data_IF_696921177059
#
_entry.id   IF_696921177059
#
_cell.length_a   1.000
_cell.length_b   1.000
_cell.length_c   1.000
_cell.angle_alpha   90.00
_cell.angle_beta   90.00
_cell.angle_gamma   90.00
#
_symmetry.space_group_name_H-M   'P 1'
#
loop_
_entity.id
_entity.type
_entity.pdbx_description
1 polymer ?
#
# COMPACT_ATOMS: atom_id res chain seq x y z
N UNK A 1 15.92 8.60 12.09
CA UNK A 1 17.00 10.16 12.49
C UNK A 1 16.78 10.31 14.08
N UNK A 2 17.69 10.75 14.77
CA UNK A 2 17.73 10.72 16.19
C UNK A 2 16.51 11.66 16.78
N UNK A 3 15.53 10.93 17.53
CA UNK A 3 14.31 11.81 18.25
C UNK A 3 14.98 12.81 19.31
N UNK A 4 14.00 13.85 19.03
CA UNK A 4 14.17 14.85 20.45
C UNK A 4 14.81 14.85 21.27
N UNK A 5 14.27 13.72 21.74
CA UNK A 5 15.24 12.97 22.66
C UNK A 5 16.79 12.84 23.29
N UNK A 6 16.89 12.18 21.91
CA UNK A 6 18.26 12.26 21.44
C UNK A 6 18.97 12.86 21.20
N UNK A 7 18.60 13.85 20.30
CA UNK A 7 19.04 15.68 20.37
C UNK A 7 19.40 16.00 21.92
N UNK A 8 18.13 16.15 22.51
CA UNK A 8 18.36 16.58 24.41
C UNK A 8 19.64 15.70 24.98
N UNK A 9 19.61 14.28 25.15
CA UNK A 9 20.45 13.58 25.13
C UNK A 9 21.58 13.69 24.98
N UNK A 10 22.24 14.18 23.70
CA UNK A 10 23.25 14.56 23.48
C UNK A 10 23.63 15.92 23.93
N UNK A 11 22.91 17.09 24.03
CA UNK A 11 23.12 18.38 24.59
C UNK A 11 23.71 17.85 26.19
N UNK A 12 23.06 17.41 26.82
CA UNK A 12 22.83 16.92 28.34
C UNK A 12 24.40 16.16 28.86
N UNK A 13 24.53 15.53 27.78
CA UNK A 13 25.75 14.43 28.01
C UNK A 13 27.15 15.59 27.81
N UNK A 14 26.88 16.34 26.72
CA UNK A 14 27.96 17.21 26.29
C UNK A 14 27.79 18.55 27.57
N UNK A 15 27.00 18.77 28.10
CA UNK A 15 26.69 19.87 29.38
C UNK A 15 27.44 18.88 30.05
N UNK A 16 26.97 17.80 30.50
CA UNK A 16 27.61 16.81 31.83
C UNK A 16 29.06 16.95 31.58
N UNK A 17 29.51 16.51 30.46
CA UNK A 17 31.25 16.25 29.95
C UNK A 17 31.98 17.52 30.46
N UNK A 18 31.66 19.05 29.58
CA UNK A 18 31.83 20.01 29.91
C UNK A 18 32.15 20.49 31.80
N UNK A 19 30.70 19.75 32.47
CA UNK A 19 31.07 20.04 33.85
C UNK A 19 31.71 19.48 34.76
N UNK A 20 31.87 17.64 34.16
CA UNK A 20 32.92 16.98 34.87
C UNK A 20 34.29 17.70 34.50
N UNK A 21 34.74 17.99 33.54
CA UNK A 21 35.70 18.80 33.73
C UNK A 21 36.38 19.99 34.12
N UNK A 22 35.16 20.64 34.22
CA UNK A 22 35.47 21.53 35.38
C UNK A 22 35.55 21.42 36.60
N UNK A 23 34.74 20.06 37.45
CA UNK A 23 35.11 19.90 38.55
C UNK A 23 36.45 18.70 38.97
N UNK A 24 36.71 18.24 38.01
CA UNK A 24 38.27 17.77 38.13
C UNK A 24 39.66 19.05 37.95
N UNK A 25 39.08 19.61 37.72
CA UNK A 25 40.23 21.37 37.86
C UNK A 25 40.87 21.59 39.31
N UNK A 26 40.25 21.15 40.59
CA UNK A 26 41.28 21.08 41.76
C UNK A 26 42.74 20.05 41.59
N UNK A 27 42.61 19.18 40.44
CA UNK A 27 43.24 17.91 40.63
C UNK A 27 45.07 18.79 39.85
N UNK A 28 44.97 19.81 39.03
CA UNK A 28 45.95 20.37 38.53
C UNK A 28 46.41 21.89 39.23
N UNK A 29 46.28 21.40 40.30
CA UNK A 29 46.58 23.12 41.04
C UNK A 29 47.62 22.66 42.21
N UNK A 30 48.19 21.14 41.66
CA UNK A 30 49.26 20.76 42.53
C UNK A 30 50.48 20.40 42.02
N UNK A 31 50.55 21.03 41.17
CA UNK A 31 52.23 21.18 39.62
C UNK A 31 52.78 22.45 39.84
N UNK A 32 54.23 22.03 39.43
CA UNK A 32 55.14 23.21 39.16
C UNK A 32 54.92 24.39 38.26
N UNK A 33 55.33 25.37 38.23
CA UNK A 33 54.49 26.98 37.82
C UNK A 33 55.00 26.85 36.48
N UNK A 34 55.35 26.12 35.58
CA UNK A 34 55.59 26.28 34.16
C UNK A 34 54.99 25.14 33.85
N UNK A 35 54.98 23.63 34.61
CA UNK A 35 53.54 22.35 33.88
C UNK A 35 52.07 23.14 34.12
N UNK A 36 51.82 24.27 34.93
CA UNK A 36 50.75 24.68 35.80
C UNK A 36 50.34 25.84 34.33
N UNK A 37 51.37 26.45 33.91
CA UNK A 37 51.13 27.54 32.59
C UNK A 37 50.66 26.37 31.51
N UNK A 38 51.49 25.36 30.95
CA UNK A 38 51.18 24.98 29.78
C UNK A 38 49.43 24.23 29.95
N UNK A 39 49.16 23.65 31.37
CA UNK A 39 48.02 22.85 31.39
C UNK A 39 46.95 23.66 31.27
N UNK A 40 47.27 25.16 31.93
CA UNK A 40 46.10 26.24 31.57
C UNK A 40 46.13 26.63 29.98
N UNK A 41 47.13 26.50 29.40
CA UNK A 41 46.77 27.32 27.91
C UNK A 41 45.95 25.83 27.20
N UNK A 42 46.51 24.75 27.28
CA UNK A 42 45.61 23.29 26.90
C UNK A 42 44.44 23.33 27.24
N UNK A 43 43.82 23.71 28.56
CA UNK A 43 42.70 23.55 28.52
C UNK A 43 42.03 24.75 28.05
N UNK A 44 42.47 25.92 27.98
CA UNK A 44 41.53 27.19 27.17
C UNK A 44 41.11 26.46 25.63
N UNK A 45 42.16 25.64 25.01
CA UNK A 45 42.15 25.72 23.48
C UNK A 45 40.97 24.54 23.92
N UNK A 46 41.32 23.60 24.46
CA UNK A 46 40.14 22.65 24.38
C UNK A 46 38.51 23.24 24.82
N UNK A 47 38.56 24.19 25.97
CA UNK A 47 36.84 24.70 26.04
C UNK A 47 36.95 25.66 25.02
N UNK A 48 37.95 26.29 24.05
CA UNK A 48 37.46 26.69 22.78
C UNK A 48 37.03 26.06 21.88
N UNK A 49 37.67 24.78 21.25
CA UNK A 49 37.24 23.84 20.73
C UNK A 49 35.40 23.18 20.88
N UNK A 50 35.48 23.32 22.19
CA UNK A 50 34.34 22.15 22.32
C UNK A 50 33.10 23.61 22.13
N UNK A 51 33.24 24.81 22.62
CA UNK A 51 31.66 25.91 22.44
C UNK A 51 32.19 25.92 20.94
N UNK A 52 33.00 25.96 20.04
CA UNK A 52 32.60 26.22 18.63
C UNK A 52 32.41 25.17 17.83
N UNK A 53 32.50 24.20 18.29
CA UNK A 53 31.85 22.52 18.28
C UNK A 53 30.40 22.92 18.04
N UNK A 54 29.80 22.80 19.45
CA UNK A 54 28.53 23.63 19.87
C UNK A 54 27.88 24.37 19.14
N UNK A 55 28.42 25.20 19.14
CA UNK A 55 28.23 26.32 18.23
C UNK A 55 27.51 25.94 16.81
N UNK A 56 28.40 25.41 16.31
CA UNK A 56 28.71 24.95 14.58
C UNK A 56 27.24 23.84 14.78
N UNK A 57 27.01 22.90 15.50
CA UNK A 57 25.91 21.78 15.76
C UNK A 57 24.84 22.69 15.65
N UNK A 58 24.73 23.43 16.67
CA UNK A 58 23.09 24.34 16.86
C UNK A 58 23.03 25.21 15.95
N UNK A 59 23.94 25.95 15.26
CA UNK A 59 23.57 26.40 13.71
C UNK A 59 22.92 25.53 13.20
N UNK A 60 24.01 24.38 12.57
CA UNK A 60 23.79 23.70 11.57
C UNK A 60 22.17 22.85 11.89
N UNK A 61 21.86 22.98 13.01
CA UNK A 61 20.75 21.91 13.75
C UNK A 61 19.64 22.91 13.26
N UNK A 62 19.56 24.26 13.83
CA UNK A 62 19.00 25.39 13.27
C UNK A 62 18.70 25.40 11.84
N UNK A 63 19.31 25.53 11.34
CA UNK A 63 19.70 25.78 9.88
C UNK A 63 18.39 24.60 9.17
N UNK A 64 18.98 23.62 9.71
CA UNK A 64 17.99 22.25 9.14
C UNK A 64 16.45 22.36 9.56
N UNK A 65 16.73 22.63 10.91
CA UNK A 65 14.84 22.91 11.20
C UNK A 65 14.36 23.74 10.57
N UNK A 66 14.59 25.19 10.25
CA UNK A 66 14.10 26.03 9.29
C UNK A 66 14.22 25.60 8.20
N UNK A 67 15.00 24.99 7.54
CA UNK A 67 14.77 24.36 6.12
C UNK A 67 13.55 23.15 6.12
N UNK A 68 13.58 22.64 6.53
CA UNK A 68 12.46 21.92 7.41
C UNK A 68 11.43 21.83 6.66
N UNK A 69 10.89 22.95 7.95
CA UNK A 69 9.84 24.21 7.75
C UNK A 69 9.71 24.75 6.58
N UNK A 70 10.33 25.12 6.20
CA UNK A 70 9.68 26.25 4.75
C UNK A 70 10.01 25.28 3.58
N UNK A 71 10.24 23.59 3.41
CA UNK A 71 10.00 22.81 2.33
C UNK A 71 8.96 22.41 2.90
N UNK A 72 8.54 21.85 4.26
CA UNK A 72 7.55 21.49 4.68
C UNK A 72 6.53 21.81 4.00
N UNK A 73 6.23 23.08 4.31
CA UNK A 73 5.02 24.79 3.62
C UNK A 73 4.73 24.68 2.04
N UNK A 74 6.42 24.36 1.27
CA UNK A 74 6.21 24.78 -0.10
C UNK A 74 5.38 23.19 -0.35
N UNK A 75 6.06 22.38 -0.15
CA UNK A 75 5.38 20.63 0.02
C UNK A 75 3.96 20.98 0.12
N UNK A 76 3.26 21.36 1.31
CA UNK A 76 1.81 21.44 1.27
C UNK A 76 1.10 22.39 0.56
N UNK A 77 1.35 23.46 0.35
CA UNK A 77 0.87 24.25 -1.19
C UNK A 77 0.66 23.73 -2.24
N UNK A 78 2.39 22.75 -2.79
CA UNK A 78 2.01 21.93 -4.20
C UNK A 78 0.98 20.81 -4.48
N UNK A 79 0.84 20.12 -3.00
CA UNK A 79 -0.04 18.97 -2.69
C UNK A 79 -1.57 19.27 -2.91
N UNK A 80 -1.89 20.53 -2.13
CA UNK A 80 -2.94 21.36 -1.74
C UNK A 80 -3.20 21.73 -3.75
N UNK A 81 -2.64 22.07 -4.29
CA UNK A 81 -2.88 22.51 -5.76
C UNK A 81 -2.80 21.30 -6.48
N UNK A 82 -2.39 20.10 -6.24
CA UNK A 82 -2.23 18.68 -7.10
C UNK A 82 -3.96 18.22 -7.03
N UNK A 83 -4.25 17.69 -5.36
CA UNK A 83 -5.50 17.28 -5.31
C UNK A 83 -6.76 18.39 -5.82
N UNK A 84 -6.76 19.21 -6.14
CA UNK A 84 -7.51 20.71 -6.34
C UNK A 84 -7.62 20.34 -8.19
N UNK A 85 -6.92 19.40 -8.74
CA UNK A 85 -6.99 18.75 -10.45
C UNK A 85 -8.25 18.12 -10.73
N UNK A 86 -8.85 18.43 -11.53
CA UNK A 86 -10.35 17.97 -11.97
C UNK A 86 -10.41 16.54 -12.27
N UNK A 87 -9.05 16.53 -13.41
CA UNK A 87 -8.54 15.50 -13.86
C UNK A 87 -8.10 14.12 -12.25
N UNK A 88 -7.69 14.16 -11.60
CA UNK A 88 -7.37 13.44 -10.72
C UNK A 88 -8.77 13.29 -9.59
N UNK A 89 -9.89 13.91 -10.23
CA UNK A 89 -11.43 13.17 -9.68
C UNK A 89 -11.92 12.60 -10.16
N UNK A 90 -11.55 11.97 -11.30
CA UNK A 90 -12.16 10.76 -11.70
C UNK A 90 -11.60 9.63 -12.09
N UNK A 91 -11.93 9.02 -11.54
CA UNK A 91 -11.29 7.08 -11.23
C UNK A 91 -10.83 6.71 -12.85
N UNK A 92 -12.34 6.66 -13.26
CA UNK A 92 -12.42 5.90 -14.66
C UNK A 92 -11.88 6.60 -15.78
N UNK A 93 -10.97 7.50 -15.77
CA UNK A 93 -10.31 8.09 -17.23
C UNK A 93 -8.96 8.41 -17.33
N UNK A 94 -8.08 7.71 -15.70
CA UNK A 94 -7.04 8.07 -15.67
C UNK A 94 -6.05 7.40 -15.96
N UNK A 95 -5.73 7.25 -17.20
CA UNK A 95 -4.67 6.73 -18.11
C UNK A 95 -3.28 6.26 -17.16
N UNK A 96 -2.27 5.43 -17.87
CA UNK A 96 -1.41 4.86 -17.58
C UNK A 96 -0.38 5.54 -17.76
N UNK A 97 -0.68 7.07 -18.62
CA UNK A 97 0.47 7.86 -19.41
C UNK A 97 0.29 8.86 -18.20
N UNK A 98 -0.56 9.50 -17.93
CA UNK A 98 -1.41 10.35 -16.52
C UNK A 98 -0.59 9.73 -14.90
N UNK A 99 -0.80 8.62 -14.98
CA UNK A 99 -0.69 8.47 -13.87
C UNK A 99 1.55 8.11 -13.85
N UNK A 100 2.01 7.87 -15.08
CA UNK A 100 3.61 7.61 -14.97
C UNK A 100 3.84 9.46 -15.02
N UNK A 101 2.95 10.37 -14.97
CA UNK A 101 3.27 11.73 -15.21
C UNK A 101 2.96 12.01 -13.66
N UNK A 102 1.93 11.57 -13.33
CA UNK A 102 1.62 12.19 -11.97
C UNK A 102 2.66 11.73 -10.74
N UNK A 103 3.02 10.44 -10.86
CA UNK A 103 4.11 9.92 -10.03
C UNK A 103 5.36 10.20 -10.38
N UNK A 104 5.91 10.41 -11.26
CA UNK A 104 7.06 11.18 -11.90
C UNK A 104 7.06 12.76 -11.01
N UNK A 105 6.08 13.29 -11.36
CA UNK A 105 5.96 15.02 -10.80
C UNK A 105 5.62 14.71 -8.81
N UNK A 106 5.45 14.05 -8.44
CA UNK A 106 5.41 13.49 -7.24
C UNK A 106 6.60 12.97 -6.51
N UNK A 107 7.73 12.37 -7.19
CA UNK A 107 8.68 11.42 -7.01
C UNK A 107 10.15 13.03 -7.18
N UNK A 108 9.70 14.09 -7.75
CA UNK A 108 10.73 15.13 -7.93
C UNK A 108 10.46 15.86 -7.01
N UNK A 109 9.12 16.08 -6.63
CA UNK A 109 8.69 16.91 -4.94
C UNK A 109 9.11 15.82 -3.86
N UNK A 110 9.17 14.91 -3.50
CA UNK A 110 9.70 14.17 -2.31
C UNK A 110 11.28 14.28 -2.50
N UNK A 111 11.84 13.85 -3.87
CA UNK A 111 13.13 14.06 -3.84
C UNK A 111 13.78 15.46 -3.60
N UNK A 112 13.80 16.48 -3.97
CA UNK A 112 13.39 17.69 -4.28
C UNK A 112 13.34 18.05 -2.62
N UNK A 113 12.20 17.92 -2.02
CA UNK A 113 11.61 18.08 -0.92
C UNK A 113 12.38 17.61 0.47
N UNK A 114 13.75 17.18 0.14
CA UNK A 114 14.00 15.92 1.25
C UNK A 114 15.31 17.22 1.88
N UNK A 115 15.22 17.13 3.33
CA UNK A 115 16.15 17.74 4.19
C UNK A 115 17.49 17.80 3.48
N UNK A 116 17.78 16.62 3.05
CA UNK A 116 19.59 16.15 2.91
C UNK A 116 20.03 16.47 1.46
N UNK A 117 18.55 16.40 0.38
CA UNK A 117 18.90 17.13 -0.92
C UNK A 117 19.52 18.43 -0.81
N UNK A 118 18.57 19.42 -0.18
CA UNK A 118 18.44 20.57 0.07
C UNK A 118 20.01 20.81 0.62
N UNK A 119 19.82 20.27 1.75
CA UNK A 119 21.59 20.91 2.65
C UNK A 119 22.59 20.58 1.57
N UNK A 120 22.41 19.51 0.55
CA UNK A 120 23.80 19.12 -0.02
C UNK A 120 23.72 19.77 -1.46
N UNK A 121 22.77 20.77 -1.41
CA UNK A 121 22.53 21.86 -2.68
C UNK A 121 22.77 23.29 -2.24
N UNK A 122 22.98 23.50 -0.67
CA UNK A 122 23.25 24.69 -0.13
C UNK A 122 24.20 25.21 -0.34
N UNK A 123 24.69 26.76 -1.24
CA UNK A 123 25.87 27.66 -0.89
C UNK A 123 26.97 26.95 0.07
N UNK A 124 26.78 27.06 1.15
CA UNK A 124 27.61 26.36 2.16
C UNK A 124 28.42 25.15 1.70
N UNK A 125 27.90 24.08 1.47
CA UNK A 125 28.37 22.46 1.61
C UNK A 125 29.02 22.32 0.25
N UNK A 126 28.45 23.56 -1.13
CA UNK A 126 29.35 23.39 -2.19
C UNK A 126 30.80 23.88 -2.59
N UNK A 127 31.22 24.34 -1.25
CA UNK A 127 32.60 24.60 -0.93
C UNK A 127 33.23 23.52 -0.77
N UNK A 128 32.77 22.50 -0.12
CA UNK A 128 34.03 21.45 0.66
C UNK A 128 33.26 20.33 -0.83
N UNK A 129 34.23 20.07 -1.56
CA UNK A 129 34.28 19.25 -2.83
C UNK A 129 34.15 17.81 -2.49
N UNK A 130 33.90 17.26 -1.12
CA UNK A 130 33.83 15.82 -0.60
C UNK A 130 32.47 15.30 -1.17
N UNK A 131 31.79 15.32 -1.08
CA UNK A 131 30.16 15.43 -1.72
C UNK A 131 30.00 14.93 -3.24
N UNK A 132 30.84 15.49 -3.70
CA UNK A 132 30.45 14.84 -5.29
C UNK A 132 30.90 13.43 -5.12
N UNK A 133 31.46 13.31 -4.43
CA UNK A 133 32.09 11.51 -4.81
C UNK A 133 31.03 10.99 -4.48
N UNK A 134 29.98 11.03 -3.54
CA UNK A 134 28.41 10.31 -2.79
C UNK A 134 27.46 9.87 -3.83
N UNK A 135 27.19 11.43 -4.65
CA UNK A 135 26.48 10.72 -6.05
C UNK A 135 26.53 10.56 -6.87
N UNK A 136 28.09 10.01 -7.16
CA UNK A 136 28.87 10.04 -8.65
C UNK A 136 29.17 8.62 -8.56
N UNK A 137 28.91 7.91 -7.13
CA UNK A 137 28.27 6.42 -6.89
C UNK A 137 27.56 5.93 -7.56
N UNK A 138 26.54 6.55 -7.52
CA UNK A 138 25.66 6.56 -8.16
C UNK A 138 24.81 6.84 -10.02
N UNK A 139 26.18 7.15 -10.62
CA UNK A 139 26.21 7.45 -12.15
C UNK A 139 26.57 6.41 -12.47
N UNK A 140 25.81 5.10 -12.60
CA UNK A 140 25.64 4.22 -13.89
C UNK A 140 26.32 4.41 -15.00
N UNK A 141 27.09 3.82 -15.91
CA UNK A 141 27.50 3.89 -16.85
C UNK A 141 26.81 4.44 -17.84
N UNK A 142 26.87 4.93 -18.44
CA UNK A 142 26.24 5.67 -20.17
C UNK A 142 26.52 4.57 -21.10
N UNK A 143 25.70 4.01 -21.27
CA UNK A 143 25.24 3.52 -22.66
C UNK A 143 23.92 4.49 -23.60
N UNK A 144 24.70 4.85 -24.61
CA UNK A 144 23.97 5.87 -25.78
C UNK A 144 22.98 5.12 -26.16
N UNK A 145 21.82 5.53 -26.05
CA UNK A 145 20.42 5.00 -26.96
C UNK A 145 19.09 6.28 -27.09
N UNK A 146 18.26 6.13 -27.90
CA UNK A 146 18.05 7.10 -28.49
C UNK A 146 16.40 7.75 -27.67
N UNK A 147 16.30 9.07 -27.27
CA UNK A 147 15.52 9.25 -26.12
C UNK A 147 14.73 9.99 -26.62
N UNK A 148 13.38 10.23 -26.04
CA UNK A 148 12.16 11.04 -27.15
C UNK A 148 12.32 12.15 -26.27
N UNK A 149 12.01 13.49 -26.74
CA UNK A 149 12.34 14.42 -26.44
C UNK A 149 11.47 15.23 -25.28
N UNK A 150 11.46 14.71 -23.83
CA UNK A 150 10.64 15.16 -22.99
C UNK A 150 10.85 17.01 -22.62
N UNK A 151 9.33 17.26 -22.34
CA UNK A 151 8.95 18.46 -21.73
C UNK A 151 9.40 18.99 -20.30
N UNK A 152 10.69 19.49 -19.78
CA UNK A 152 11.03 19.73 -18.55
C UNK A 152 10.46 20.51 -18.25
N UNK A 153 9.65 21.63 -19.10
CA UNK A 153 9.04 22.75 -18.34
C UNK A 153 7.73 22.08 -17.45
N UNK A 154 6.70 21.17 -17.62
CA UNK A 154 6.18 20.45 -16.95
C UNK A 154 6.17 19.80 -15.41
N UNK A 155 7.77 19.73 -15.20
CA UNK A 155 8.26 19.36 -14.19
C UNK A 155 8.71 20.44 -13.25
N UNK A 156 8.78 21.69 -13.73
CA UNK A 156 9.51 23.08 -12.84
C UNK A 156 8.43 23.39 -11.51
N UNK A 157 7.31 23.12 -11.64
CA UNK A 157 6.36 23.56 -10.42
C UNK A 157 6.48 22.35 -9.29
N UNK A 158 7.02 20.97 -9.88
CA UNK A 158 7.15 20.29 -8.48
C UNK A 158 8.31 20.05 -8.04
N UNK A 159 9.50 21.10 -8.42
CA UNK A 159 10.32 21.39 -7.70
C UNK A 159 10.53 21.81 -6.34
N UNK A 160 11.09 21.80 -5.60
CA UNK A 160 10.90 22.11 -4.06
C UNK A 160 12.24 22.57 -3.91
N UNK A 161 12.66 23.97 -3.82
CA UNK A 161 13.62 24.04 -3.41
C UNK A 161 13.54 25.49 -2.63
N UNK A 162 14.54 25.55 -1.73
CA UNK A 162 14.96 26.28 -0.40
C UNK A 162 15.12 27.92 -0.84
N UNK A 163 15.93 28.03 -1.32
CA UNK A 163 16.45 29.48 -2.18
C UNK A 163 16.10 29.94 -3.67
N UNK A 164 15.07 30.56 -3.40
CA UNK A 164 14.05 31.07 -4.52
C UNK A 164 15.23 31.43 -5.91
N UNK A 165 16.31 31.85 -5.77
CA UNK A 165 17.58 32.17 -7.01
C UNK A 165 18.36 31.28 -7.55
N UNK A 166 18.25 29.49 -6.94
CA UNK A 166 18.99 28.70 -7.11
C UNK A 166 18.41 27.39 -7.87
N UNK A 167 18.36 27.68 -9.15
CA UNK A 167 17.38 27.14 -10.40
C UNK A 167 18.12 25.40 -10.23
N UNK A 168 17.69 24.76 -10.07
CA UNK A 168 17.93 22.71 -10.21
C UNK A 168 17.97 23.37 -11.75
N UNK A 169 19.75 22.58 -12.00
CA UNK A 169 20.05 22.29 -13.26
C UNK A 169 19.35 21.56 -14.08
N UNK A 170 19.16 21.83 -15.57
CA UNK A 170 17.98 20.95 -15.88
C UNK A 170 18.67 19.45 -16.82
N UNK A 171 19.89 19.28 -16.32
CA UNK A 171 20.97 18.27 -16.50
C UNK A 171 20.77 17.04 -15.02
N UNK A 172 20.31 17.97 -13.80
CA UNK A 172 19.85 17.22 -12.49
C UNK A 172 18.40 16.70 -13.00
N UNK A 173 17.89 17.55 -13.20
CA UNK A 173 15.99 17.19 -13.29
C UNK A 173 16.15 15.87 -14.32
N UNK A 174 16.64 16.08 -15.78
CA UNK A 174 16.98 15.27 -16.53
C UNK A 174 17.80 13.65 -16.20
N UNK A 175 18.47 13.81 -15.13
CA UNK A 175 18.79 13.03 -14.22
C UNK A 175 18.13 11.81 -13.64
N UNK A 176 16.85 12.55 -13.03
CA UNK A 176 16.00 12.33 -11.92
C UNK A 176 15.27 11.86 -12.53
N UNK A 177 14.61 12.23 -13.49
CA UNK A 177 13.73 12.14 -14.34
C UNK A 177 13.74 10.59 -15.13
N UNK A 178 14.96 10.44 -15.71
CA UNK A 178 15.45 9.17 -16.23
C UNK A 178 15.26 7.58 -15.17
N UNK A 179 15.87 8.31 -13.86
CA UNK A 179 15.91 7.22 -12.84
C UNK A 179 14.54 6.63 -12.23
N UNK A 180 13.64 7.50 -12.54
CA UNK A 180 12.23 7.03 -12.08
C UNK A 180 11.70 5.67 -13.43
N UNK A 181 11.81 6.48 -14.39
CA UNK A 181 11.62 5.73 -15.71
C UNK A 181 12.41 4.23 -16.07
N UNK A 182 13.80 4.13 -15.41
CA UNK A 182 14.41 2.91 -14.85
C UNK A 182 13.56 2.20 -14.38
N UNK A 183 12.90 2.91 -13.41
CA UNK A 183 12.63 2.13 -12.09
C UNK A 183 11.21 1.56 -12.66
N UNK A 184 10.15 2.58 -13.38
CA UNK A 184 9.14 1.58 -13.82
C UNK A 184 9.49 0.87 -14.50
N UNK A 185 10.26 0.92 -15.33
CA UNK A 185 10.33 -0.05 -16.56
C UNK A 185 11.23 -1.59 -15.64
N UNK A 186 11.61 -1.23 -14.98
CA UNK A 186 12.23 -2.67 -13.88
C UNK A 186 11.09 -2.87 -12.93
N UNK A 187 10.33 -1.86 -12.51
CA UNK A 187 8.78 -3.01 -11.90
C UNK A 187 7.84 -3.56 -12.80
N UNK A 188 7.71 -3.16 -14.21
CA UNK A 188 6.62 -3.35 -15.07
C UNK A 188 7.21 -5.14 -15.35
N UNK A 189 8.34 -5.22 -15.29
CA UNK A 189 9.14 -6.51 -15.54
C UNK A 189 8.67 -7.75 -14.35
N UNK A 190 8.12 -7.25 -13.29
CA UNK A 190 7.06 -7.61 -12.31
C UNK A 190 5.87 -8.04 -11.90
N UNK A 191 5.28 -7.87 -13.28
CA UNK A 191 3.81 -8.26 -13.62
C UNK A 191 3.61 -9.55 -12.75
N UNK A 192 2.41 -9.56 -12.42
CA UNK A 192 1.40 -10.67 -11.92
C UNK A 192 0.97 -11.50 -13.01
N UNK A 193 1.52 -12.19 -13.50
CA UNK A 193 1.69 -12.75 -14.81
C UNK A 193 -0.15 -13.60 -14.74
N UNK A 194 -0.21 -14.16 -13.28
CA UNK A 194 -1.44 -15.33 -13.60
C UNK A 194 -2.84 -14.86 -13.32
N UNK A 195 -2.45 -13.08 -12.49
CA UNK A 195 -3.29 -12.58 -12.28
C UNK A 195 -4.09 -12.20 -13.66
N UNK A 196 -2.94 -11.48 -14.75
CA UNK A 196 -3.27 -10.50 -15.85
C UNK A 196 -3.83 -11.93 -16.87
N UNK A 197 -3.59 -13.28 -16.25
CA UNK A 197 -3.98 -14.09 -17.72
C UNK A 197 -5.63 -14.57 -16.74
N UNK A 198 -6.01 -14.49 -15.74
CA UNK A 198 -7.31 -14.76 -15.07
C UNK A 198 -8.13 -13.44 -15.32
N UNK A 199 -7.64 -12.41 -15.37
CA UNK A 199 -8.47 -11.15 -15.59
C UNK A 199 -9.06 -10.91 -17.31
N UNK A 200 -8.05 -11.61 -17.92
CA UNK A 200 -8.44 -12.08 -19.71
C UNK A 200 -9.92 -12.30 -19.87
N UNK A 201 -10.06 -13.30 -18.64
CA UNK A 201 -11.12 -14.30 -18.99
C UNK A 201 -12.71 -13.84 -18.48
N UNK A 202 -12.13 -12.76 -18.14
CA UNK A 202 -13.26 -11.53 -17.48
C UNK A 202 -13.81 -11.12 -18.58
N UNK A 203 -15.00 -10.90 -18.87
CA UNK A 203 -15.40 -9.63 -19.66
C UNK A 203 -16.22 -8.10 -19.64
N UNK A 204 -16.23 -8.82 -17.57
CA UNK A 204 -16.93 -7.27 -17.17
C UNK A 204 -17.10 -7.96 -15.70
N UNK A 205 -17.98 -7.74 -15.05
CA UNK A 205 -18.12 -7.18 -13.75
C UNK A 205 -19.17 -8.22 -12.83
N UNK A 206 -20.39 -8.95 -14.05
CA UNK A 206 -21.40 -9.80 -13.55
C UNK A 206 -21.10 -10.05 -12.31
N UNK A 207 -20.24 -11.22 -12.23
CA UNK A 207 -19.78 -11.59 -11.07
C UNK A 207 -19.98 -10.84 -9.44
N UNK A 208 -19.69 -9.76 -9.73
CA UNK A 208 -19.78 -8.92 -8.51
C UNK A 208 -21.45 -8.69 -8.22
N UNK A 209 -22.40 -9.50 -8.67
CA UNK A 209 -23.88 -9.24 -8.58
C UNK A 209 -24.32 -10.30 -8.36
N UNK A 210 -23.52 -11.49 -8.73
CA UNK A 210 -23.74 -12.63 -8.79
C UNK A 210 -23.48 -13.11 -7.23
N UNK A 211 -22.30 -13.41 -6.86
CA UNK A 211 -21.76 -13.91 -5.77
C UNK A 211 -22.48 -13.24 -4.48
N UNK A 212 -23.41 -12.71 -3.86
CA UNK A 212 -23.86 -12.18 -3.23
C UNK A 212 -25.76 -11.93 -3.45
N UNK A 213 -26.42 -12.43 -3.60
CA UNK A 213 -27.64 -12.37 -3.90
C UNK A 213 -28.72 -11.72 -2.85
N UNK A 214 -29.36 -10.16 -2.86
CA UNK A 214 -29.78 -9.47 -1.94
C UNK A 214 -31.40 -10.31 -1.14
N UNK A 215 -31.65 -11.39 -1.75
CA UNK A 215 -32.67 -12.18 -1.28
C UNK A 215 -32.50 -13.17 0.20
N UNK A 216 -30.63 -12.90 0.06
CA UNK A 216 -30.29 -13.94 1.10
C UNK A 216 -30.23 -12.79 2.70
N UNK A 217 -31.31 -13.19 3.80
CA UNK A 217 -30.28 -12.71 4.79
C UNK A 217 -29.23 -13.00 5.68
N UNK A 218 -28.20 -11.99 5.81
CA UNK A 218 -27.65 -12.39 6.95
C UNK A 218 -27.56 -13.32 7.98
N UNK A 219 -26.64 -14.09 8.26
CA UNK A 219 -27.30 -15.10 10.06
C UNK A 219 -27.37 -14.34 11.45
N UNK A 220 -27.38 -13.19 11.04
CA UNK A 220 -27.58 -11.96 12.08
C UNK A 220 -27.86 -10.76 11.68
N UNK A 221 -28.73 -10.13 12.62
CA UNK A 221 -29.30 -8.92 12.29
C UNK A 221 -28.41 -7.82 12.25
N UNK A 222 -26.81 -7.41 12.66
CA UNK A 222 -26.51 -5.96 12.02
C UNK A 222 -25.99 -5.87 10.86
N UNK A 223 -26.11 -4.70 10.15
CA UNK A 223 -25.86 -4.10 9.54
C UNK A 223 -24.39 -5.05 7.90
N UNK A 224 -24.98 -5.41 7.21
CA UNK A 224 -23.83 -6.55 7.05
C UNK A 224 -23.14 -5.80 6.15
N UNK A 225 -22.13 -4.97 6.03
CA UNK A 225 -20.30 -5.22 5.55
C UNK A 225 -19.82 -6.03 4.93
N UNK A 226 -19.20 -5.71 3.83
CA UNK A 226 -18.31 -6.66 3.11
C UNK A 226 -17.09 -6.22 2.57
N UNK A 227 -16.25 -6.52 2.05
CA UNK A 227 -14.49 -6.31 1.62
C UNK A 227 -14.44 -6.85 0.52
N UNK A 228 -13.77 -6.32 -0.20
CA UNK A 228 -13.07 -7.03 -1.79
C UNK A 228 -12.47 -8.85 -1.66
N UNK A 229 -11.68 -8.81 -0.14
CA UNK A 229 -11.04 -9.56 -0.24
C UNK A 229 -11.47 -10.95 0.25
N UNK A 230 -12.98 -10.81 0.90
CA UNK A 230 -13.68 -11.80 2.07
C UNK A 230 -13.87 -12.77 1.05
N UNK A 231 -15.09 -12.24 0.19
CA UNK A 231 -15.60 -12.94 -1.05
C UNK A 231 -14.67 -13.65 -1.57
N UNK A 232 -13.63 -13.04 -2.14
CA UNK A 232 -12.35 -13.76 -3.06
C UNK A 232 -12.03 -14.94 -2.48
N UNK A 233 -11.29 -14.96 -1.25
CA UNK A 233 -10.86 -15.89 -0.05
C UNK A 233 -12.14 -16.84 -0.23
N UNK A 234 -13.54 -16.56 0.41
CA UNK A 234 -14.76 -17.54 0.32
C UNK A 234 -15.06 -18.83 -0.98
N UNK A 235 -14.85 -17.99 -1.79
CA UNK A 235 -14.89 -18.52 -3.35
C UNK A 235 -13.87 -19.58 -3.64
N UNK A 236 -12.69 -18.83 -3.42
CA UNK A 236 -11.74 -19.88 -3.88
C UNK A 236 -11.57 -21.24 -2.84
N UNK A 237 -12.11 -20.97 -1.48
CA UNK A 237 -12.29 -22.12 -0.51
C UNK A 237 -13.14 -23.02 -1.10
N UNK A 238 -14.23 -22.56 -1.81
CA UNK A 238 -15.17 -23.45 -2.21
C UNK A 238 -14.41 -24.26 -3.46
N UNK A 239 -14.10 -22.82 -4.17
CA UNK A 239 -13.28 -23.74 -5.76
C UNK A 239 -11.91 -25.21 -4.91
N UNK A 240 -11.42 -24.84 -4.62
CA UNK A 240 -10.09 -25.76 -3.37
C UNK A 240 -10.74 -26.69 -3.18
N UNK A 241 -12.41 -26.61 -2.46
CA UNK A 241 -12.47 -28.18 -2.36
C UNK A 241 -13.56 -29.09 -3.51
N UNK A 242 -13.39 -28.76 -4.70
CA UNK A 242 -13.77 -29.07 -5.49
C UNK A 242 -13.10 -30.51 -5.86
N UNK A 243 -13.39 -31.80 -5.58
CA UNK A 243 -12.54 -33.05 -5.60
C UNK A 243 -12.01 -33.28 -7.60
N UNK A 244 -13.11 -33.20 -8.21
CA UNK A 244 -13.07 -33.53 -9.38
C UNK A 244 -12.45 -32.68 -10.59
N UNK A 245 -11.93 -31.51 -9.93
CA UNK A 245 -10.67 -30.69 -10.14
C UNK A 245 -9.67 -30.63 -10.41
N UNK A 246 -8.84 -30.71 -11.57
CA UNK A 246 -7.35 -31.01 -11.91
C UNK A 246 -7.23 -30.46 -10.74
N UNK A 247 -5.92 -30.82 -10.23
CA UNK A 247 -5.31 -29.86 -9.10
C UNK A 247 -4.29 -28.41 -9.97
N UNK A 248 -3.88 -28.90 -10.99
CA UNK A 248 -2.94 -27.63 -11.77
C UNK A 248 -3.61 -26.66 -12.35
N UNK A 249 -5.46 -26.77 -12.67
CA UNK A 249 -6.23 -25.61 -12.72
C UNK A 249 -6.39 -24.81 -10.99
N UNK A 250 -6.60 -25.49 -10.14
CA UNK A 250 -6.77 -24.89 -8.40
C UNK A 250 -5.73 -23.97 -8.18
N UNK A 251 -4.31 -25.11 -8.53
CA UNK A 251 -2.94 -24.30 -8.62
C UNK A 251 -3.16 -22.78 -8.97
N UNK A 252 -3.28 -23.08 -10.50
CA UNK A 252 -3.48 -22.07 -11.20
C UNK A 252 -4.38 -20.29 -10.39
N UNK A 253 -5.50 -20.78 -10.11
CA UNK A 253 -6.53 -20.48 -9.66
C UNK A 253 -6.17 -20.01 -8.12
N UNK A 254 -5.68 -20.56 -7.38
CA UNK A 254 -4.79 -19.95 -6.04
C UNK A 254 -3.54 -18.90 -6.56
N UNK A 255 -2.92 -19.13 -7.20
CA UNK A 255 -1.76 -18.16 -7.84
C UNK A 255 -2.03 -16.66 -8.30
N UNK A 256 -3.34 -17.11 -8.72
CA UNK A 256 -3.87 -16.03 -9.43
C UNK A 256 -4.49 -15.16 -8.50
N UNK A 257 -5.00 -15.92 -7.67
CA UNK A 257 -6.12 -15.14 -6.24
C UNK A 257 -4.86 -14.26 -5.13
N UNK A 258 -3.64 -15.20 -5.45
CA UNK A 258 -2.02 -14.81 -4.17
C UNK A 258 -2.19 -13.26 -4.76
N UNK A 259 -1.90 -13.75 -6.03
CA UNK A 259 -1.25 -12.70 -6.56
C UNK A 259 -2.29 -11.01 -6.77
N UNK A 260 -3.45 -11.31 -7.04
CA UNK A 260 -4.68 -10.29 -6.92
C UNK A 260 -4.63 -9.93 -5.10
N UNK A 261 -5.14 -10.95 -3.81
CA UNK A 261 -5.10 -10.67 -3.22
C UNK A 261 -3.70 -9.59 -2.13
N UNK A 262 -2.63 -9.00 -2.79
CA UNK A 262 -1.30 -8.27 -2.81
C UNK A 262 -2.19 -6.79 -3.06
N UNK A 263 -2.89 -6.91 -4.41
CA UNK A 263 -3.41 -5.47 -4.54
C UNK A 263 -5.13 -4.91 -4.42
N UNK A 264 -5.71 -5.98 -3.95
CA UNK A 264 -6.88 -5.73 -3.13
C UNK A 264 -6.62 -5.30 -1.80
N UNK A 265 -5.70 -6.13 -1.43
CA UNK A 265 -5.04 -5.23 0.22
C UNK A 265 -4.88 -3.54 0.40
N UNK A 266 -4.07 -3.47 -0.96
CA UNK A 266 -3.66 -2.43 -1.31
C UNK A 266 -4.99 -1.21 -1.29
N UNK A 267 -5.66 -1.68 -2.10
CA UNK A 267 -6.76 -1.04 -2.27
C UNK A 267 -7.73 -0.57 -0.83
N UNK A 268 -8.00 -1.88 -0.27
CA UNK A 268 -9.09 -1.84 1.22
C UNK A 268 -8.02 -0.98 2.25
N UNK A 269 -6.93 -0.74 2.18
CA UNK A 269 -6.00 -0.28 3.31
C UNK A 269 -6.03 1.21 2.71
N UNK A 270 -5.73 1.60 1.39
CA UNK A 270 -6.40 2.85 0.77
C UNK A 270 -7.47 4.03 1.47
N UNK A 271 -8.29 3.20 0.87
CA UNK A 271 -9.39 3.53 0.50
C UNK A 271 -10.99 3.00 1.36
N UNK A 272 -10.61 1.86 2.32
CA UNK A 272 -11.58 1.41 3.06
C UNK A 272 -10.91 1.23 4.52
N UNK A 273 -10.56 2.12 4.44
CA UNK A 273 -9.75 2.17 6.21
C UNK A 273 -10.40 2.48 7.40
N UNK A 274 -11.69 2.47 7.71
CA UNK A 274 -12.64 2.75 8.85
C UNK A 274 -12.54 0.89 9.46
N UNK A 275 -12.73 1.15 10.97
CA UNK A 275 -12.37 0.42 11.94
C UNK A 275 -13.23 -0.80 11.59
N UNK A 276 -14.61 -0.99 11.04
CA UNK A 276 -15.50 -1.76 10.69
C UNK A 276 -14.77 -2.86 9.63
N UNK A 277 -14.46 -2.18 8.51
CA UNK A 277 -14.03 -2.77 7.22
C UNK A 277 -12.57 -3.16 7.46
N UNK A 278 -11.64 -2.80 8.84
CA UNK A 278 -10.15 -3.32 8.57
C UNK A 278 -10.95 -4.45 9.60
N UNK A 279 -11.59 -4.77 10.42
CA UNK A 279 -11.94 -6.02 10.88
C UNK A 279 -12.83 -7.01 10.14
N UNK A 280 -13.13 -6.87 9.50
CA UNK A 280 -13.38 -7.87 7.96
C UNK A 280 -11.87 -8.52 7.18
N UNK A 281 -11.51 -7.30 7.03
CA UNK A 281 -9.94 -7.58 6.15
C UNK A 281 -9.31 -8.62 6.65
N UNK A 282 -8.71 -7.47 8.38
CA UNK A 282 -8.36 -8.61 9.07
C UNK A 282 -8.89 -10.30 9.24
N UNK A 283 -10.52 -10.35 9.23
CA UNK A 283 -10.58 -11.63 9.16
C UNK A 283 -10.80 -12.53 7.20
N UNK A 284 -10.80 -11.69 6.79
CA UNK A 284 -10.31 -12.26 5.03
C UNK A 284 -8.88 -12.80 5.21
N UNK A 285 -7.29 -12.14 5.45
CA UNK A 285 -6.36 -12.17 5.73
C UNK A 285 -6.19 -13.48 6.32
N UNK A 286 -6.60 -13.57 7.75
CA UNK A 286 -6.54 -15.02 7.95
C UNK A 286 -6.82 -16.06 7.65
N UNK A 287 -8.01 -15.87 7.30
CA UNK A 287 -8.93 -16.97 6.47
C UNK A 287 -8.02 -17.47 5.32
N UNK A 288 -7.55 -16.83 4.33
CA UNK A 288 -6.65 -16.66 3.29
C UNK A 288 -5.48 -17.92 3.58
N UNK A 289 -4.68 -17.36 4.71
CA UNK A 289 -4.33 -17.94 5.57
C UNK A 289 -3.99 -19.67 5.52
N UNK A 290 -5.56 -19.93 6.13
CA UNK A 290 -6.03 -21.21 5.78
C UNK A 290 -6.24 -21.75 5.02
N UNK A 291 -6.63 -21.37 3.91
CA UNK A 291 -6.83 -21.43 2.58
C UNK A 291 -5.77 -22.00 2.12
N UNK A 292 -5.12 -20.87 1.80
CA UNK A 292 -4.12 -21.25 0.90
C UNK A 292 -2.84 -22.38 1.63
N UNK A 293 -2.66 -22.29 2.87
CA UNK A 293 -1.46 -23.06 3.43
C UNK A 293 -1.78 -24.46 4.08
N UNK A 294 -2.93 -23.72 4.66
CA UNK A 294 -3.68 -25.21 5.18
C UNK A 294 -4.61 -26.25 4.80
N UNK A 295 -5.30 -25.84 3.56
CA UNK A 295 -6.23 -26.54 2.34
C UNK A 295 -7.37 -26.17 3.89
N UNK A 296 -7.82 -25.47 4.68
CA UNK A 296 -9.32 -25.17 5.55
C UNK A 296 -10.11 -24.04 5.56
N UNK A 297 -10.60 -24.57 5.89
CA UNK A 297 -12.01 -22.95 6.06
C UNK A 297 -12.20 -23.18 7.80
N UNK A 298 -11.65 -22.05 8.33
CA UNK A 298 -12.17 -21.98 9.93
C UNK A 298 -11.82 -23.48 10.61
N UNK A 299 -10.70 -23.82 9.88
CA UNK A 299 -10.15 -24.77 11.13
C UNK A 299 -10.79 -26.25 10.59
N UNK A 300 -11.97 -26.17 9.19
CA UNK A 300 -12.41 -27.58 8.78
C UNK A 300 -11.86 -27.77 7.36
N UNK A 301 -11.33 -29.20 7.13
CA UNK A 301 -10.56 -29.72 5.88
C UNK A 301 -11.17 -29.41 4.70
N UNK A 302 -10.94 -28.56 3.92
CA UNK A 302 -11.40 -28.23 2.39
C UNK A 302 -11.37 -29.70 1.60
N UNK A 303 -10.38 -30.58 1.56
CA UNK A 303 -10.39 -31.54 0.63
C UNK A 303 -10.92 -32.65 1.16
N UNK A 304 -11.19 -33.00 2.43
CA UNK A 304 -11.62 -34.20 3.22
C UNK A 304 -13.37 -34.20 3.86
N UNK A 305 -13.91 -34.23 2.87
CA UNK A 305 -15.24 -34.10 2.92
C UNK A 305 -15.68 -35.73 3.23
N UNK A 306 -17.17 -36.22 3.61
CA UNK A 306 -17.46 -37.80 4.01
C UNK A 306 -17.47 -37.54 2.52
N UNK A 307 -17.37 -38.63 2.09
CA UNK A 307 -17.29 -39.60 0.72
C UNK A 307 -18.46 -39.30 0.10
N UNK A 308 -20.01 -39.11 0.93
CA UNK A 308 -20.96 -38.92 0.25
C UNK A 308 -21.41 -37.86 -0.28
N UNK A 309 -20.09 -36.50 0.14
CA UNK A 309 -20.86 -35.29 -0.28
C UNK A 309 -19.36 -34.89 -1.24
N UNK A 310 -19.85 -35.55 -2.71
CA UNK A 310 -19.04 -35.24 -3.70
C UNK A 310 -20.07 -34.96 -4.86
N UNK A 311 -20.89 -34.07 -5.08
CA UNK A 311 -21.59 -33.23 -6.34
C UNK A 311 -21.43 -32.35 -5.78
N UNK A 312 -21.54 -31.14 -6.78
CA UNK A 312 -21.29 -29.84 -6.82
C UNK A 312 -22.42 -29.29 -5.89
N UNK A 313 -23.64 -29.59 -6.31
CA UNK A 313 -24.65 -29.38 -4.82
C UNK A 313 -24.22 -29.68 -3.42
N UNK A 314 -24.15 -30.92 -3.42
CA UNK A 314 -23.75 -31.20 -1.69
C UNK A 314 -22.61 -30.43 -1.13
N UNK A 315 -21.48 -29.99 -2.09
CA UNK A 315 -20.78 -29.65 -1.41
C UNK A 315 -21.20 -27.59 -0.84
N UNK A 316 -21.88 -27.69 -1.82
CA UNK A 316 -22.48 -25.96 -1.47
C UNK A 316 -23.32 -26.26 -0.17
N UNK A 317 -24.31 -27.26 -0.05
CA UNK A 317 -25.00 -27.47 0.93
C UNK A 317 -23.94 -27.68 2.00
N UNK A 318 -23.26 -28.37 1.90
CA UNK A 318 -22.26 -28.93 3.26
C UNK A 318 -22.43 -27.23 3.71
N UNK A 319 -21.01 -26.41 2.77
CA UNK A 319 -20.88 -25.54 3.25
C UNK A 319 -21.65 -24.60 3.99
N UNK A 320 -22.93 -24.54 3.32
CA UNK A 320 -24.10 -23.71 4.09
C UNK A 320 -24.76 -23.86 4.84
N UNK A 321 -24.52 -25.44 5.20
CA UNK A 321 -24.90 -26.22 6.72
C UNK A 321 -23.70 -25.68 7.80
N UNK A 322 -22.68 -26.37 7.65
CA UNK A 322 -21.90 -25.93 8.12
C UNK A 322 -21.59 -25.09 8.60
N UNK A 323 -21.80 -23.65 8.14
CA UNK A 323 -21.72 -22.03 8.24
C UNK A 323 -22.68 -21.89 9.01
N UNK A 324 -23.88 -22.28 8.64
CA UNK A 324 -25.21 -21.88 9.96
C UNK A 324 -25.12 -21.95 11.41
N UNK A 325 -24.40 -24.14 11.39
CA UNK A 325 -24.29 -24.41 12.28
C UNK A 325 -23.14 -23.14 13.32
N UNK A 326 -22.20 -22.83 12.67
CA UNK A 326 -20.98 -22.08 13.66
C UNK A 326 -21.39 -21.13 14.05
N UNK A 327 -22.45 -20.09 13.17
CA UNK A 327 -23.11 -19.33 14.02
C UNK A 327 -23.65 -19.53 15.38
N UNK A 328 -24.96 -20.40 14.89
CA UNK A 328 -25.53 -20.67 16.09
C UNK A 328 -24.63 -21.58 17.44
N UNK A 329 -23.49 -21.57 17.53
CA UNK A 329 -22.83 -21.75 18.05
C UNK A 329 -22.06 -20.96 19.47
N UNK A 330 -21.77 -19.38 18.00
CA UNK A 330 -20.84 -18.13 18.50
C UNK A 330 -22.13 -17.34 19.27
N UNK A 331 -23.31 -17.61 18.69
CA UNK A 331 -24.54 -16.57 19.58
C UNK A 331 -24.57 -16.96 20.92
N UNK A 332 -24.46 -17.95 21.38
CA UNK A 332 -24.64 -18.43 22.89
C UNK A 332 -23.51 -17.95 23.56
N UNK A 333 -22.56 -16.86 23.18
CA UNK A 333 -21.40 -16.26 24.16
C UNK A 333 -21.88 -15.03 24.17
N UNK A 334 -22.22 -14.13 24.66
CA UNK A 334 -22.53 -12.96 24.56
C UNK A 334 -21.66 -11.85 24.07
N UNK A 335 -22.33 -11.39 22.81
CA UNK A 335 -22.15 -10.25 21.89
C UNK A 335 -20.80 -9.23 22.96
N UNK A 336 -21.33 -8.84 23.84
CA UNK A 336 -20.63 -7.88 25.00
C UNK A 336 -19.31 -8.44 25.25
N UNK A 337 -18.81 -9.69 24.82
CA UNK A 337 -17.48 -10.14 25.33
C UNK A 337 -16.85 -11.00 24.13
N UNK A 338 -17.46 -10.73 22.82
CA UNK A 338 -16.90 -11.22 21.89
C UNK A 338 -15.23 -11.24 22.26
N UNK A 339 -14.78 -12.22 21.69
CA UNK A 339 -13.01 -12.78 21.18
C UNK A 339 -12.54 -12.48 19.73
N UNK A 340 -11.89 -11.76 20.09
CA UNK A 340 -11.37 -11.62 18.17
C UNK A 340 -11.36 -13.17 17.64
N UNK A 341 -11.40 -14.32 18.03
CA UNK A 341 -11.48 -15.54 17.49
C UNK A 341 -13.17 -15.47 17.03
N UNK A 342 -14.03 -15.55 18.17
CA UNK A 342 -15.30 -15.38 17.73
C UNK A 342 -15.95 -14.66 16.62
N UNK A 343 -15.21 -13.42 16.94
CA UNK A 343 -15.45 -12.35 15.40
C UNK A 343 -15.45 -12.96 14.54
N UNK A 344 -13.83 -13.34 13.87
CA UNK A 344 -13.50 -13.88 13.16
C UNK A 344 -14.23 -15.12 12.38
N UNK A 345 -14.85 -16.19 13.20
CA UNK A 345 -15.14 -17.13 12.56
C UNK A 345 -16.88 -16.78 12.27
N UNK A 346 -17.83 -15.59 12.85
CA UNK A 346 -18.98 -15.21 12.72
C UNK A 346 -18.76 -14.54 10.98
N UNK A 347 -18.44 -13.59 11.04
CA UNK A 347 -17.73 -13.23 9.51
C UNK A 347 -17.21 -13.96 8.75
N UNK A 348 -16.50 -15.03 9.07
CA UNK A 348 -16.14 -16.20 7.58
C UNK A 348 -17.64 -16.94 7.88
N UNK A 349 -18.28 -17.17 8.53
CA UNK A 349 -19.47 -18.28 8.33
C UNK A 349 -20.44 -17.22 7.21
N UNK A 350 -20.90 -16.26 8.19
CA UNK A 350 -21.91 -15.32 7.45
C UNK A 350 -21.41 -14.82 5.84
N UNK A 351 -20.51 -15.07 5.12
CA UNK A 351 -19.86 -14.85 3.88
C UNK A 351 -19.63 -15.70 3.70
N UNK A 352 -19.68 -17.59 3.99
CA UNK A 352 -19.80 -18.79 3.16
C UNK A 352 -21.23 -19.05 2.69
N UNK A 353 -22.61 -18.70 4.42
CA UNK A 353 -23.24 -18.92 3.66
C UNK A 353 -24.40 -17.80 2.88
N UNK A 354 -24.13 -17.15 3.03
CA UNK A 354 -24.48 -16.15 1.66
C UNK A 354 -24.21 -16.48 0.53
N UNK A 355 -23.01 -16.60 0.30
CA UNK A 355 -22.55 -16.47 -0.94
C UNK A 355 -22.96 -18.14 -1.41
N UNK A 356 -22.68 -19.46 -0.46
CA UNK A 356 -23.38 -21.12 -1.15
C UNK A 356 -24.85 -20.66 -1.15
N UNK A 357 -26.01 -19.62 -0.48
CA UNK A 357 -26.89 -20.24 -0.31
C UNK A 357 -27.56 -19.15 -2.41
N UNK A 358 -26.33 -18.13 -2.14
CA UNK A 358 -26.85 -17.18 -3.62
C UNK A 358 -26.26 -17.89 -4.86
N UNK A 359 -25.04 -18.90 -4.88
CA UNK A 359 -24.57 -19.72 -5.94
C UNK A 359 -26.37 -21.04 -5.80
N UNK A 360 -26.89 -21.34 -4.82
CA UNK A 360 -27.92 -22.50 -4.23
C UNK A 360 -29.08 -22.23 -5.54
N UNK A 361 -29.13 -20.79 -4.47
CA UNK A 361 -30.65 -19.83 -5.38
C UNK A 361 -30.27 -19.74 -7.15
N UNK A 362 -29.02 -19.65 -7.35
CA UNK A 362 -29.36 -19.23 -9.05
C UNK A 362 -29.36 -20.32 -9.73
N UNK A 363 -29.14 -21.81 -9.03
CA UNK A 363 -29.64 -22.67 -9.48
C UNK A 363 -30.50 -23.29 -9.54
N UNK A 364 -31.90 -23.05 -8.75
CA UNK A 364 -33.01 -23.22 -8.16
C UNK A 364 -33.19 -24.93 -8.24
N UNK A 365 -33.85 -25.52 -9.27
CA UNK A 365 -34.20 -27.28 -8.98
C UNK A 365 -33.21 -27.52 -10.06
N UNK A 366 -32.03 -26.94 -10.81
CA UNK A 366 -31.09 -27.79 -11.72
C UNK A 366 -30.28 -28.00 -11.01
N UNK A 367 -30.05 -27.50 -9.48
CA UNK A 367 -28.49 -27.92 -8.58
C UNK A 367 -27.99 -29.52 -8.50
N UNK A 368 -28.99 -30.66 -9.27
CA UNK A 368 -28.62 -31.84 -8.93
C UNK A 368 -27.81 -32.29 -10.66
N UNK A 369 -28.27 -31.45 -11.22
CA UNK A 369 -27.76 -31.25 -12.86
C UNK A 369 -26.11 -30.79 -13.02
N UNK A 370 -25.91 -29.94 -11.95
CA UNK A 370 -24.10 -28.97 -12.36
C UNK A 370 -23.66 -29.54 -11.60
N UNK A 371 -22.62 -29.43 -12.57
CA UNK A 371 -21.27 -30.57 -12.99
C UNK A 371 -20.43 -29.60 -11.67
N UNK A 372 -19.46 -30.50 -11.29
CA UNK A 372 -17.81 -29.43 -10.53
C UNK A 372 -17.57 -28.76 -11.71
N UNK A 373 -17.29 -29.03 -12.84
CA UNK A 373 -16.57 -28.45 -13.73
C UNK A 373 -17.45 -27.06 -13.92
N UNK A 374 -18.84 -26.58 -14.48
CA UNK A 374 -19.41 -25.84 -14.33
C UNK A 374 -19.44 -25.00 -13.44
N UNK A 375 -19.39 -25.30 -11.77
CA UNK A 375 -19.27 -24.53 -10.88
C UNK A 375 -18.02 -23.69 -10.57
N UNK A 376 -17.01 -24.90 -11.10
CA UNK A 376 -15.79 -24.30 -10.96
C UNK A 376 -15.33 -23.45 -11.79
N UNK A 377 -15.96 -23.39 -12.93
CA UNK A 377 -15.89 -22.19 -14.37
C UNK A 377 -16.84 -21.05 -13.86
N UNK A 378 -18.05 -21.03 -13.10
CA UNK A 378 -18.44 -20.09 -12.45
C UNK A 378 -17.82 -19.16 -11.40
N UNK A 379 -17.37 -19.69 -10.40
CA UNK A 379 -16.14 -19.67 -9.35
C UNK A 379 -15.55 -19.15 -9.86
N UNK A 380 -14.84 -19.17 -10.85
CA UNK A 380 -13.62 -18.56 -11.59
C UNK A 380 -14.12 -17.53 -12.02
N UNK A 381 -14.98 -17.14 -12.57
CA UNK A 381 -15.35 -16.27 -13.52
C UNK A 381 -15.98 -15.25 -12.34
N UNK A 382 -16.28 -15.99 -10.86
CA UNK A 382 -16.72 -14.67 -10.24
C UNK A 382 -15.71 -14.12 -9.70
N UNK A 383 -14.64 -14.70 -9.45
CA UNK A 383 -13.50 -14.29 -8.39
C UNK A 383 -12.59 -13.66 -9.66
N UNK A 384 -12.55 -13.51 -10.89
CA UNK A 384 -12.02 -12.84 -11.93
C UNK A 384 -12.57 -11.63 -12.24
N UNK A 385 -14.04 -11.29 -12.21
CA UNK A 385 -14.75 -9.97 -11.97
C UNK A 385 -14.95 -9.24 -10.81
N UNK A 386 -14.49 -9.67 -9.33
CA UNK A 386 -14.16 -9.10 -8.44
C UNK A 386 -12.99 -8.60 -8.48
N UNK A 387 -11.88 -9.45 -8.81
CA UNK A 387 -10.67 -8.67 -8.64
C UNK A 387 -10.74 -7.60 -9.55
N UNK A 388 -11.52 -7.53 -10.99
CA UNK A 388 -11.59 -6.90 -12.24
C UNK A 388 -11.97 -5.35 -11.48
N UNK A 389 -13.44 -5.64 -10.90
CA UNK A 389 -13.83 -4.56 -10.15
C UNK A 389 -12.80 -3.70 -9.12
N UNK A 390 -12.90 -4.57 -8.17
CA UNK A 390 -11.60 -3.73 -7.02
C UNK A 390 -10.59 -3.60 -7.58
N UNK A 391 -9.59 -3.95 -9.03
CA UNK A 391 -8.45 -3.43 -9.35
C UNK A 391 -8.58 -2.13 -10.12
N UNK A 392 -9.88 -1.98 -10.58
CA UNK A 392 -10.17 -0.84 -11.31
C UNK A 392 -10.15 0.85 -10.87
N UNK A 393 -10.00 0.59 -8.90
CA UNK A 393 -9.78 1.61 -8.23
C UNK A 393 -8.01 1.65 -7.90
N UNK A 394 -7.12 0.80 -8.38
CA UNK A 394 -5.62 0.88 -8.64
C UNK A 394 -5.41 2.80 -9.00
N UNK A 395 -5.85 3.16 -10.36
CA UNK A 395 -4.93 4.71 -10.30
C UNK A 395 -5.51 5.72 -9.05
N UNK A 396 -6.60 5.51 -8.31
CA UNK A 396 -6.74 6.25 -7.36
C UNK A 396 -5.99 5.89 -6.14
N UNK A 397 -5.47 4.71 -5.87
CA UNK A 397 -4.47 4.12 -5.02
C UNK A 397 -3.25 4.71 -5.27
N UNK A 398 -3.20 4.52 -6.30
CA UNK A 398 -1.30 5.11 -6.83
C UNK A 398 -1.59 6.71 -6.85
N UNK A 399 -2.83 7.64 -6.80
CA UNK A 399 -2.96 9.03 -6.62
C UNK A 399 -2.63 9.20 -5.17
N UNK A 400 -3.13 8.52 -4.50
CA UNK A 400 -3.55 8.73 -3.10
C UNK A 400 -2.24 8.37 -2.33
N UNK A 401 -1.76 7.09 -2.42
CA UNK A 401 0.24 7.10 -1.93
C UNK A 401 1.30 8.24 -2.38
N UNK A 402 1.14 8.64 -3.51
CA UNK A 402 2.02 9.86 -3.71
C UNK A 402 1.84 11.26 -3.09
N UNK A 403 0.51 11.24 -2.81
CA UNK A 403 0.20 12.46 -1.71
C UNK A 403 0.23 12.09 0.01
N UNK A 404 1.64 11.56 0.18
CA UNK A 404 2.18 11.39 1.89
C UNK A 404 2.30 12.65 2.16
N UNK A 405 1.47 12.98 3.10
CA UNK A 405 1.72 14.21 3.84
C UNK A 405 2.77 13.90 4.95
N UNK A 406 3.42 12.57 5.66
CA UNK A 406 4.58 12.76 6.42
C UNK A 406 5.35 13.03 6.25
N UNK A 407 6.74 14.02 6.33
CA UNK A 407 7.20 14.12 5.05
C UNK A 407 8.92 12.49 5.31
N UNK A 408 8.83 12.02 6.66
CA UNK A 408 9.70 11.06 6.77
C UNK A 408 9.23 9.71 5.97
N UNK A 409 7.63 9.87 5.80
CA UNK A 409 7.37 8.25 4.98
C UNK A 409 7.01 8.88 3.05
N UNK A 410 7.32 10.10 2.87
CA UNK A 410 7.23 10.67 1.44
C UNK A 410 7.87 9.92 0.55
N UNK A 411 9.19 10.06 0.77
CA UNK A 411 10.42 9.11 -0.25
C UNK A 411 9.67 7.41 -0.67
N UNK A 412 9.52 7.13 0.73
CA UNK A 412 9.64 5.62 0.99
C UNK A 412 7.59 5.27 0.01
N UNK A 413 6.89 6.12 0.60
CA UNK A 413 5.78 6.19 -0.58
C UNK A 413 5.33 6.21 -1.78
N UNK A 414 6.42 7.06 -1.95
CA UNK A 414 6.27 7.40 -3.80
C UNK A 414 7.34 6.52 -4.32
N UNK A 415 7.90 5.72 -3.94
CA UNK A 415 8.97 4.40 -4.25
C UNK A 415 7.79 3.31 -4.32
N UNK A 416 7.22 3.11 -2.81
CA UNK A 416 6.05 2.11 -2.96
C UNK A 416 5.48 2.30 -3.91
N UNK A 417 4.44 4.03 -5.18
CA UNK A 417 3.99 3.78 -5.92
C UNK A 417 4.65 3.90 -7.04
N UNK A 418 5.60 3.89 -7.36
CA UNK A 418 6.67 3.98 -9.01
C UNK A 418 6.38 2.18 -9.08
N UNK A 419 6.82 1.66 -8.09
CA UNK A 419 6.92 -0.11 -7.89
C UNK A 419 5.33 -0.44 -8.28
N UNK A 420 4.38 0.04 -7.79
CA UNK A 420 2.55 -0.41 -7.80
C UNK A 420 2.61 -0.10 -9.33
N UNK A 421 2.61 0.86 -9.82
CA UNK A 421 2.59 1.14 -11.06
C UNK A 421 3.44 0.56 -12.15
N UNK A 422 3.88 0.00 -11.75
CA UNK A 422 4.97 -0.73 -12.30
C UNK A 422 4.24 -2.11 -13.08
N UNK A 423 4.37 -2.73 -11.48
CA UNK A 423 3.95 -3.76 -11.56
C UNK A 423 2.29 -3.90 -12.11
N UNK A 424 1.60 -2.78 -12.20
CA UNK A 424 -0.06 -3.14 -12.75
C UNK A 424 -0.46 -2.46 -13.71
N UNK A 425 0.83 -1.83 -14.64
CA UNK A 425 0.61 -1.22 -15.68
C UNK A 425 -0.55 -2.33 -17.04
N UNK A 426 -0.46 -3.13 -16.84
CA UNK A 426 -1.17 -3.72 -17.78
C UNK A 426 -2.43 -4.46 -17.31
N UNK A 427 -2.65 -4.01 -16.12
CA UNK A 427 -4.16 -4.04 -15.35
C UNK A 427 -4.58 -3.44 -15.53
N UNK A 428 -4.06 -2.29 -15.38
CA UNK A 428 -4.45 -0.99 -15.56
C UNK A 428 -4.79 -0.59 -17.12
N UNK A 429 -4.25 -0.78 -18.02
CA UNK A 429 -4.68 -1.03 -19.37
C UNK A 429 -5.79 -1.54 -19.72
N UNK A 430 -5.91 -2.58 -19.11
CA UNK A 430 -6.69 -3.72 -19.53
C UNK A 430 -8.38 -3.45 -19.45
N UNK A 431 -8.14 -3.02 -17.74
CA UNK A 431 -9.68 -2.64 -17.23
C UNK A 431 -9.65 -1.35 -17.77
N UNK A 432 -9.03 -0.42 -18.43
CA UNK A 432 -9.58 0.72 -19.04
C UNK A 432 -10.20 1.19 -19.58
N UNK A 433 -10.51 0.27 -20.61
CA UNK A 433 -11.31 0.02 -21.80
C UNK A 433 -13.54 -0.82 -21.43
N UNK A 434 -12.77 -1.45 -20.44
CA UNK A 434 -14.26 -1.71 -19.73
C UNK A 434 -15.47 -0.33 -19.55
N UNK A 435 -16.41 -0.73 -19.62
CA UNK A 435 -17.11 0.36 -18.69
C UNK A 435 -18.12 0.26 -17.63
N UNK A 436 -17.75 0.56 -16.76
CA UNK A 436 -17.73 0.79 -15.14
C UNK A 436 -19.08 0.87 -15.15
N UNK A 437 -19.88 0.61 -13.76
CA UNK A 437 -21.30 1.03 -14.08
C UNK A 437 -21.32 2.20 -13.33
N UNK A 438 -22.48 2.55 -13.81
CA UNK A 438 -22.78 4.25 -13.59
C UNK A 438 -23.13 4.18 -11.92
N UNK A 439 -22.35 4.12 -10.94
CA UNK A 439 -21.62 4.59 -9.79
C UNK A 439 -21.16 6.04 -9.71
N UNK A 440 -21.26 6.59 -8.31
CA UNK A 440 -20.50 7.96 -8.07
C UNK A 440 -18.85 6.96 -7.79
N UNK A 441 -17.99 8.04 -8.47
CA UNK A 441 -16.59 8.03 -8.05
C UNK A 441 -15.98 7.88 -6.37
N UNK A 442 -16.84 8.08 -5.60
CA UNK A 442 -16.77 7.93 -4.37
C UNK A 442 -17.50 6.16 -3.63
N UNK A 443 -18.24 5.69 -4.47
CA UNK A 443 -18.78 4.44 -4.39
C UNK A 443 -18.10 2.92 -4.76
N UNK A 444 -17.83 3.71 -5.84
CA UNK A 444 -16.73 2.42 -6.50
C UNK A 444 -15.76 1.58 -5.78
N UNK A 445 -14.85 2.16 -4.59
CA UNK A 445 -14.33 1.17 -3.74
C UNK A 445 -15.10 0.51 -2.38
N UNK A 446 -16.23 0.49 -2.85
CA UNK A 446 -17.16 -0.39 -1.96
C UNK A 446 -17.63 -1.54 -2.91
N UNK A 447 -17.41 -2.64 -2.66
CA UNK A 447 -18.08 -3.98 -3.17
C UNK A 447 -19.35 -3.89 -3.03
N UNK A 448 -20.55 -3.75 -1.90
CA UNK A 448 -21.16 -3.42 -1.40
C UNK A 448 -22.29 -2.94 -2.51
N UNK A 449 -21.92 -1.25 -3.05
CA UNK A 449 -22.17 -0.51 -3.94
C UNK A 449 -21.94 -1.17 -4.90
N UNK A 450 -21.31 -2.06 -5.71
CA UNK A 450 -21.23 -2.61 -7.17
C UNK A 450 -22.16 -3.69 -6.82
N UNK A 451 -22.40 -4.86 -6.03
CA UNK A 451 -23.21 -5.48 -5.93
C UNK A 451 -24.74 -4.49 -6.15
N UNK A 452 -24.75 -4.14 -5.51
CA UNK A 452 -26.55 -3.14 -5.11
C UNK A 452 -26.59 -3.10 -6.59
N UNK A 453 -25.93 -2.25 -7.46
CA UNK A 453 -25.77 -2.17 -8.80
C UNK A 453 -25.93 -2.91 -9.86
N UNK A 454 -25.30 -4.36 -9.74
CA UNK A 454 -25.92 -5.66 -10.28
C UNK A 454 -26.95 -6.31 -10.18
N UNK A 455 -27.49 -6.25 -8.74
CA UNK A 455 -29.02 -6.41 -8.22
C UNK A 455 -29.91 -5.93 -8.40
N UNK A 456 -29.94 -4.95 -9.00
CA UNK A 456 -30.87 -3.46 -9.20
C UNK A 456 -30.21 -2.69 -10.25
N UNK A 457 -30.13 -2.86 -11.16
CA UNK A 457 -29.90 -1.96 -12.28
C UNK A 457 -30.75 -0.90 -12.50
N UNK A 458 -30.51 -0.03 -12.46
CA UNK A 458 -31.59 1.73 -12.26
C UNK A 458 -32.40 1.18 -13.73
N UNK A 459 -33.26 1.75 -14.09
CA UNK A 459 -34.48 1.19 -15.34
C UNK A 459 -33.80 2.00 -16.67
#
# INVERSE_FOLDING_TARGET
MPSDADQVAKIGSMAFMCTMMANLLPSLATMDSKELLTNIIALDILVITLIVNVCIQTYTGLTILKSKQKIELKYQAAHENSLKDPELQQPGRLTVEKLKQHVKNHWIMAGTGSPQFNTACSATTSASGWFKAKFSDSSIVLGQYHEQQENFNDLRPYVLQLQDDMELSERTLKSISKYVNDLIKKAEKQQPNNLVELLRESKGFEGVGKYDSLHVPPLFAQDYLDCWSLPLVTLTAIAVSLPEIQNGRVDRLLSSVSEGLKYVTLVEESLNATDEYVRIQKAAKVLWLEVEVSNKWVGDNLKNHAPEVNTAGLILQWFKNTAKNMVTEVQVIDFGSANDNSMYRSICANSMYRITESILLSYHTNIDELSQEDLFTELSSMIADILAACLTNLPQVIVTKCHESVIEKRESSVNATVQLLGETMQIIDNLQDRELPDLDPAELPFIGKWRDYFNHPLP
#
